data_IF_928639438449
#
_entry.id   IF_928639438449
#
_cell.length_a   1.000
_cell.length_b   1.000
_cell.length_c   1.000
_cell.angle_alpha   90.00
_cell.angle_beta   90.00
_cell.angle_gamma   90.00
#
_symmetry.space_group_name_H-M   'P 1'
#
loop_
_entity.id
_entity.type
_entity.pdbx_description
1 polymer ?
#
# COMPACT_ATOMS: atom_id res chain seq x y z
N UNK A 1 -0.84 -9.52 12.33
CA UNK A 1 -0.22 -8.29 11.31
C UNK A 1 -2.43 -8.67 10.57
N UNK A 2 -2.79 -7.29 10.08
CA UNK A 2 -3.81 -7.31 9.78
C UNK A 2 -3.79 -8.06 8.14
N UNK A 3 -2.58 -7.28 7.82
CA UNK A 3 -2.19 -7.33 6.45
C UNK A 3 -1.75 -8.97 6.00
N UNK A 4 -2.29 -9.22 4.97
CA UNK A 4 -1.48 -10.40 4.36
C UNK A 4 -1.37 -10.57 3.16
N UNK A 5 0.21 -11.15 2.73
CA UNK A 5 0.49 -11.83 1.40
C UNK A 5 -0.88 -12.04 0.40
N UNK A 6 -0.76 -11.50 -0.99
CA UNK A 6 -1.77 -12.54 -1.71
C UNK A 6 -1.08 -13.09 -3.10
N UNK A 7 -0.21 -12.66 -3.23
CA UNK A 7 0.36 -12.85 -4.71
C UNK A 7 1.87 -11.96 -4.66
N UNK A 8 2.61 -13.05 -5.85
CA UNK A 8 3.99 -12.77 -6.26
C UNK A 8 3.94 -13.02 -7.89
N UNK A 9 5.00 -11.96 -8.73
CA UNK A 9 4.98 -12.56 -9.55
C UNK A 9 6.36 -12.34 -9.67
N UNK A 10 6.89 -13.58 -10.36
CA UNK A 10 8.48 -13.57 -10.08
C UNK A 10 9.15 -12.15 -10.93
N UNK A 11 10.45 -11.63 -10.51
CA UNK A 11 11.07 -10.51 -10.56
C UNK A 11 11.33 -10.70 -12.78
N UNK A 12 10.80 -9.32 -12.76
CA UNK A 12 10.77 -9.35 -14.67
C UNK A 12 11.98 -8.11 -14.63
N UNK A 13 13.04 -9.11 -15.30
CA UNK A 13 14.41 -8.38 -15.73
C UNK A 13 14.21 -7.65 -17.06
N UNK A 14 14.56 -6.67 -17.28
CA UNK A 14 14.77 -5.53 -18.53
C UNK A 14 13.33 -5.97 -19.24
N UNK A 15 12.40 -6.25 -18.62
CA UNK A 15 10.70 -6.23 -19.27
C UNK A 15 9.63 -5.24 -18.53
N UNK A 16 9.28 -4.06 -19.51
CA UNK A 16 8.66 -3.05 -19.04
C UNK A 16 7.09 -3.79 -18.99
N UNK A 17 6.43 -4.57 -19.22
CA UNK A 17 5.14 -5.07 -19.41
C UNK A 17 4.82 -6.60 -18.90
N UNK A 18 3.91 -6.52 -18.22
CA UNK A 18 3.89 -8.08 -17.59
C UNK A 18 2.41 -8.37 -17.09
N UNK A 19 2.46 -9.69 -16.66
CA UNK A 19 1.10 -9.80 -15.97
C UNK A 19 1.00 -10.09 -14.63
N UNK A 20 -0.20 -9.58 -13.30
CA UNK A 20 0.00 -9.93 -12.15
C UNK A 20 -1.54 -9.69 -12.14
N UNK A 21 -1.32 -10.90 -10.74
CA UNK A 21 -2.95 -11.71 -10.82
C UNK A 21 -3.51 -11.17 -8.99
N UNK A 22 -4.36 -10.01 -9.18
CA UNK A 22 -4.39 -9.80 -7.82
C UNK A 22 -5.83 -10.71 -7.32
N UNK A 23 -5.65 -11.43 -5.82
CA UNK A 23 -6.89 -12.01 -5.53
C UNK A 23 -7.64 -11.07 -3.94
N UNK A 24 -8.76 -11.68 -3.80
CA UNK A 24 -9.05 -11.51 -2.69
C UNK A 24 -10.04 -9.89 -2.07
N UNK A 25 -9.50 -8.86 -1.40
CA UNK A 25 -10.18 -7.99 -0.60
C UNK A 25 -9.30 -7.33 -0.04
N UNK A 26 -9.92 -5.57 0.17
CA UNK A 26 -8.86 -4.80 0.67
C UNK A 26 -7.48 -5.19 0.45
N UNK A 27 -7.27 -4.87 -1.37
CA UNK A 27 -6.26 -4.96 -1.70
C UNK A 27 -5.11 -3.44 -1.84
N UNK A 28 -3.71 -3.69 -1.84
CA UNK A 28 -2.71 -3.27 -2.18
C UNK A 28 -2.03 -4.10 -3.39
N UNK A 29 -2.07 -3.34 -4.32
CA UNK A 29 -0.69 -3.80 -5.28
C UNK A 29 0.67 -2.70 -4.94
N UNK A 30 1.67 -3.47 -4.75
CA UNK A 30 3.08 -3.12 -4.79
C UNK A 30 3.99 -3.20 -5.93
N UNK A 31 4.81 -2.12 -6.32
CA UNK A 31 5.11 -2.57 -7.96
C UNK A 31 6.25 -1.52 -7.11
N UNK A 32 7.86 -2.81 -6.98
CA UNK A 32 9.39 -2.27 -6.59
C UNK A 32 9.63 -1.94 -7.90
N UNK A 33 10.86 -1.22 -8.32
CA UNK A 33 11.60 -1.34 -9.43
C UNK A 33 12.80 -0.71 -9.12
N UNK A 34 13.75 -1.84 -9.75
CA UNK A 34 15.87 -0.89 -9.46
C UNK A 34 16.04 -1.20 -11.22
N UNK A 35 16.65 0.14 -10.91
CA UNK A 35 17.26 0.77 -11.80
C UNK A 35 18.70 1.14 -11.98
N UNK A 36 19.45 0.40 -13.33
CA UNK A 36 20.30 0.82 -13.12
C UNK A 36 21.20 1.48 -14.47
N UNK A 37 21.69 2.87 -14.61
CA UNK A 37 22.34 3.49 -15.90
C UNK A 37 23.67 3.95 -15.42
N UNK A 38 24.44 3.90 -16.62
CA UNK A 38 25.49 4.23 -16.86
C UNK A 38 26.02 5.50 -17.15
N UNK A 39 24.97 6.25 -17.46
CA UNK A 39 25.10 7.47 -18.11
C UNK A 39 23.93 8.72 -17.62
N UNK A 40 22.69 8.29 -17.01
CA UNK A 40 22.31 9.53 -16.60
C UNK A 40 21.19 8.94 -15.28
N UNK A 41 19.97 9.47 -14.99
CA UNK A 41 19.25 9.28 -14.02
C UNK A 41 17.83 9.18 -14.89
N UNK A 42 17.69 7.46 -15.07
CA UNK A 42 16.39 7.63 -15.39
C UNK A 42 15.51 7.09 -14.83
N UNK A 43 14.46 7.99 -14.94
CA UNK A 43 13.08 7.73 -14.14
C UNK A 43 12.03 6.71 -14.46
N UNK A 44 11.00 6.34 -13.61
CA UNK A 44 9.72 6.15 -14.05
C UNK A 44 8.72 7.53 -14.14
N UNK A 45 8.45 7.16 -15.52
CA UNK A 45 7.41 8.32 -15.73
C UNK A 45 5.62 8.08 -15.17
N UNK A 46 5.27 6.44 -15.41
CA UNK A 46 4.32 6.02 -14.95
C UNK A 46 4.67 4.64 -14.46
N UNK A 47 3.58 4.15 -13.55
CA UNK A 47 3.36 2.77 -13.72
C UNK A 47 1.59 2.31 -13.55
N UNK A 48 1.14 1.23 -14.68
CA UNK A 48 -0.11 0.87 -14.40
C UNK A 48 -0.50 0.15 -14.37
N UNK A 49 -1.55 -0.68 -14.10
CA UNK A 49 -2.17 -1.39 -13.38
C UNK A 49 -3.56 -1.58 -14.17
N UNK A 50 -4.25 -2.61 -15.27
CA UNK A 50 -5.02 -2.66 -15.81
C UNK A 50 -5.58 -0.60 -16.64
N UNK A 51 -4.47 -0.69 -16.96
CA UNK A 51 -4.29 0.91 -17.64
C UNK A 51 -4.90 2.29 -16.36
N UNK A 52 -4.92 1.84 -14.89
CA UNK A 52 -5.00 2.88 -14.31
C UNK A 52 -3.30 3.30 -13.60
N UNK A 53 -3.21 4.06 -13.11
CA UNK A 53 -1.67 4.62 -12.51
C UNK A 53 -1.57 4.31 -11.57
N UNK A 54 -0.35 3.86 -10.46
CA UNK A 54 0.19 3.42 -9.13
C UNK A 54 0.46 4.77 -8.90
N UNK A 55 0.56 5.07 -7.78
CA UNK A 55 1.14 6.50 -7.02
C UNK A 55 2.63 6.04 -6.48
N UNK A 56 3.65 6.86 -6.77
CA UNK A 56 4.70 6.90 -6.17
C UNK A 56 4.92 6.84 -4.96
N UNK A 57 5.61 5.92 -3.99
CA UNK A 57 5.45 6.10 -2.47
C UNK A 57 6.95 6.78 -2.17
N UNK A 58 7.87 6.32 -2.52
CA UNK A 58 9.36 6.58 -2.84
C UNK A 58 9.80 6.35 -3.77
N UNK A 59 10.91 7.29 -3.93
CA UNK A 59 12.11 6.95 -5.14
C UNK A 59 13.29 7.32 -4.20
N UNK A 60 14.55 6.66 -4.62
CA UNK A 60 15.91 7.24 -4.24
C UNK A 60 17.04 6.81 -5.28
N UNK A 61 17.99 7.87 -5.66
CA UNK A 61 18.97 7.58 -6.72
C UNK A 61 20.04 7.85 -5.62
N UNK A 62 21.60 7.12 -5.61
CA UNK A 62 22.39 7.33 -5.88
C UNK A 62 23.36 7.16 -7.21
N UNK A 63 24.59 7.99 -7.26
CA UNK A 63 25.29 8.41 -7.95
C UNK A 63 26.61 8.45 -7.44
N UNK A 64 27.47 7.24 -8.02
CA UNK A 64 28.70 6.97 -7.96
C UNK A 64 29.36 6.80 -9.19
N UNK A 65 31.16 7.62 -9.58
CA UNK A 65 31.70 7.91 -10.60
C UNK A 65 30.84 7.80 -12.05
N UNK A 66 30.20 8.76 -12.04
CA UNK A 66 28.70 9.08 -13.16
C UNK A 66 27.52 7.82 -13.70
N UNK A 67 27.32 6.92 -12.43
CA UNK A 67 26.75 5.83 -13.12
C UNK A 67 25.41 6.12 -12.18
N UNK A 68 24.33 6.07 -12.11
CA UNK A 68 23.18 5.88 -11.17
C UNK A 68 22.29 4.44 -10.48
N UNK A 69 22.28 4.42 -9.85
CA UNK A 69 21.49 3.29 -9.16
C UNK A 69 20.53 3.83 -8.60
N UNK A 70 19.30 3.36 -9.29
CA UNK A 70 17.82 3.87 -8.20
C UNK A 70 17.16 2.89 -8.26
N UNK A 71 16.11 3.36 -7.09
CA UNK A 71 15.02 2.22 -6.50
C UNK A 71 13.80 2.98 -6.17
N UNK A 72 12.61 2.14 -6.51
CA UNK A 72 11.41 3.16 -6.37
C UNK A 72 10.41 1.90 -6.04
N UNK A 73 8.91 2.42 -5.23
CA UNK A 73 8.08 2.09 -4.78
C UNK A 73 6.80 2.67 -4.88
N UNK A 74 5.99 1.50 -6.10
CA UNK A 74 4.79 2.36 -6.43
C UNK A 74 3.30 1.65 -5.61
N UNK A 75 2.72 2.24 -5.29
CA UNK A 75 1.62 1.09 -5.08
C UNK A 75 0.62 2.12 -5.67
N UNK A 76 -0.82 0.78 -6.17
CA UNK A 76 -2.25 0.96 -6.46
C UNK A 76 -2.89 0.57 -4.75
N UNK A 77 -3.85 1.09 -4.43
CA UNK A 77 -4.81 0.60 -3.64
C UNK A 77 -5.78 0.53 -4.28
N UNK A 78 -6.69 -0.91 -4.09
CA UNK A 78 -7.91 -1.16 -4.82
C UNK A 78 -7.89 -1.21 -6.21
N UNK A 79 -6.96 -2.41 -6.35
CA UNK A 79 -5.89 -2.69 -7.78
C UNK A 79 -7.51 -3.64 -8.07
N UNK A 80 -8.10 -4.01 -9.66
CA UNK A 80 -8.83 -4.59 -9.72
C UNK A 80 -8.55 -5.88 -9.63
N UNK A 81 -9.15 -7.02 -9.15
CA UNK A 81 -9.36 -8.43 -9.16
C UNK A 81 -9.17 -9.27 -10.38
N UNK A 82 -8.11 -10.11 -10.49
CA UNK A 82 -7.83 -11.13 -11.90
C UNK A 82 -6.78 -10.87 -12.25
N UNK A 83 -6.31 -11.53 -13.62
CA UNK A 83 -5.12 -11.31 -14.04
C UNK A 83 -5.20 -10.12 -14.97
N UNK A 84 -4.18 -9.16 -14.70
CA UNK A 84 -3.81 -7.68 -15.48
C UNK A 84 -2.63 -7.52 -15.93
N UNK A 85 -2.49 -6.48 -16.54
CA UNK A 85 -1.05 -6.16 -17.30
C UNK A 85 -0.51 -5.27 -16.25
N UNK A 86 0.81 -5.34 -15.76
CA UNK A 86 1.71 -4.34 -15.73
C UNK A 86 2.27 -3.63 -16.36
N UNK A 87 2.28 -2.03 -16.36
CA UNK A 87 3.04 -2.00 -17.74
C UNK A 87 3.74 -0.25 -16.91
N UNK A 88 5.04 -0.40 -17.25
CA UNK A 88 6.30 0.67 -16.91
C UNK A 88 6.59 1.27 -17.91
N UNK A 89 6.36 2.56 -17.63
CA UNK A 89 6.67 3.67 -18.50
C UNK A 89 8.56 4.61 -17.61
N UNK A 90 9.16 4.24 -18.80
CA UNK A 90 10.81 4.89 -18.21
C UNK A 90 10.91 6.08 -18.79
N UNK A 91 11.80 7.08 -18.51
CA UNK A 91 12.28 8.41 -18.77
C UNK A 91 12.98 8.07 -20.33
N UNK A 92 13.87 7.15 -20.08
CA UNK A 92 14.69 6.53 -21.14
C UNK A 92 14.95 5.34 -21.23
N UNK A 93 15.85 4.15 -21.75
CA UNK A 93 16.48 3.18 -21.59
C UNK A 93 17.85 3.13 -20.94
N UNK A 94 17.43 2.09 -19.66
CA UNK A 94 18.68 2.06 -18.85
C UNK A 94 19.18 0.92 -19.10
N UNK A 95 20.64 1.17 -18.58
CA UNK A 95 21.24 -0.25 -18.54
C UNK A 95 20.99 -1.32 -18.10
N UNK A 96 20.13 -1.25 -17.31
CA UNK A 96 20.03 -2.57 -16.88
C UNK A 96 18.56 -2.27 -15.74
N UNK A 97 17.24 -3.14 -15.69
CA UNK A 97 16.51 -3.02 -14.59
C UNK A 97 15.57 -4.09 -14.57
N UNK A 98 15.53 -3.93 -12.94
CA UNK A 98 14.19 -5.02 -13.00
C UNK A 98 12.73 -4.97 -12.44
N UNK A 99 12.04 -5.18 -12.06
CA UNK A 99 10.39 -4.95 -12.08
C UNK A 99 9.64 -6.16 -11.03
N UNK A 100 9.22 -5.86 -9.89
CA UNK A 100 8.58 -6.97 -8.94
C UNK A 100 7.21 -6.38 -8.94
N UNK A 101 6.16 -7.17 -8.43
CA UNK A 101 5.06 -7.25 -8.42
C UNK A 101 4.20 -7.87 -7.73
N UNK A 102 3.71 -7.37 -6.33
CA UNK A 102 2.91 -8.29 -4.95
C UNK A 102 1.91 -7.88 -4.42
N UNK A 103 0.99 -7.83 -4.35
CA UNK A 103 -0.24 -7.85 -3.87
C UNK A 103 -0.47 -8.62 -2.44
N UNK A 104 -1.20 -7.19 -1.52
CA UNK A 104 -1.39 -7.42 -0.15
C UNK A 104 -3.04 -7.31 0.04
N UNK A 105 -3.86 -7.88 0.89
CA UNK A 105 -4.64 -8.03 1.37
C UNK A 105 -4.65 -7.72 2.84
N UNK A 106 -5.86 -7.13 3.07
CA UNK A 106 -6.06 -6.28 4.40
C UNK A 106 -5.36 -4.88 4.02
N UNK A 107 -4.60 -4.40 3.47
CA UNK A 107 -4.20 -3.20 3.03
C UNK A 107 -5.03 -2.71 1.83
N UNK A 108 -5.39 -1.65 2.27
CA UNK A 108 -5.97 -0.36 1.14
C UNK A 108 -6.50 1.11 1.45
N UNK A 109 -5.37 1.23 2.80
CA UNK A 109 -5.54 2.45 3.19
C UNK A 109 -3.94 3.26 3.01
N UNK A 110 -3.62 3.62 2.25
CA UNK A 110 -2.54 3.69 1.74
C UNK A 110 -1.01 3.14 2.31
N UNK A 111 0.05 4.47 2.37
CA UNK A 111 1.15 4.55 3.10
C UNK A 111 1.22 5.19 4.23
N UNK A 112 2.10 4.62 5.12
CA UNK A 112 2.36 5.55 6.55
C UNK A 112 3.79 6.00 5.89
N UNK A 113 4.61 6.24 7.38
CA UNK A 113 6.12 6.73 7.21
C UNK A 113 6.65 6.14 5.81
N UNK A 114 7.40 6.69 5.42
CA UNK A 114 8.47 6.12 4.04
C UNK A 114 10.01 6.52 4.75
N UNK A 115 10.69 5.46 4.58
CA UNK A 115 12.51 5.74 4.61
C UNK A 115 13.00 5.63 3.32
N UNK A 116 14.48 6.51 3.59
CA UNK A 116 15.37 5.66 2.53
C UNK A 116 16.98 5.75 2.89
N UNK A 117 17.71 4.98 2.71
CA UNK A 117 19.12 4.55 3.14
C UNK A 117 20.22 4.02 2.09
N UNK A 118 21.48 4.67 2.43
CA UNK A 118 22.34 4.27 1.18
C UNK A 118 23.65 4.31 2.29
N UNK A 119 24.55 3.26 1.40
CA UNK A 119 26.16 3.22 2.09
C UNK A 119 26.63 1.96 1.07
N UNK A 120 27.86 1.96 1.30
CA UNK A 120 29.43 1.38 0.63
C UNK A 120 29.71 0.01 1.89
N UNK A 121 28.68 -0.52 1.83
CA UNK A 121 29.41 -1.33 3.09
C UNK A 121 27.93 -2.98 2.08
N UNK A 122 27.89 -4.37 3.29
CA UNK A 122 27.25 -5.89 2.79
C UNK A 122 26.00 -5.31 3.22
N UNK A 123 25.95 -4.45 4.24
CA UNK A 123 24.39 -4.23 5.15
C UNK A 123 22.90 -2.98 4.65
N UNK A 124 22.74 -3.43 3.15
CA UNK A 124 21.48 -2.67 2.69
C UNK A 124 20.47 -3.10 4.31
N UNK A 125 20.31 -1.29 4.65
CA UNK A 125 19.23 -0.86 5.58
C UNK A 125 18.95 -0.04 5.44
N UNK A 126 17.12 0.18 5.97
CA UNK A 126 16.36 1.19 6.01
C UNK A 126 15.80 1.21 7.85
N UNK A 127 15.63 2.07 8.30
CA UNK A 127 15.18 2.84 9.59
C UNK A 127 13.79 3.71 9.10
N UNK A 128 12.74 3.68 9.77
CA UNK A 128 11.86 4.74 10.17
C UNK A 128 11.20 4.31 11.53
N UNK A 129 10.03 5.32 11.62
CA UNK A 129 9.42 5.27 12.85
C UNK A 129 7.74 5.12 12.18
N UNK A 130 7.29 3.67 12.46
CA UNK A 130 5.87 3.36 11.78
C UNK A 130 5.13 3.65 12.67
N UNK A 131 3.70 4.15 12.12
CA UNK A 131 2.61 4.88 12.48
C UNK A 131 1.37 3.98 13.33
N UNK A 132 1.87 2.99 12.88
CA UNK A 132 0.96 1.72 13.34
C UNK A 132 1.55 0.46 13.64
N UNK A 133 1.44 -0.27 14.75
CA UNK A 133 1.61 -1.70 15.13
C UNK A 133 1.00 -2.90 14.44
N UNK A 134 -0.17 -2.50 13.37
CA UNK A 134 -0.70 -3.76 12.36
C UNK A 134 -0.45 -3.25 10.77
N UNK A 135 0.56 -2.40 10.39
CA UNK A 135 1.10 -2.09 8.91
C UNK A 135 1.97 -2.99 8.66
N UNK A 136 2.76 -2.85 7.74
CA UNK A 136 3.56 -3.68 6.81
C UNK A 136 4.51 -3.17 6.38
N UNK A 137 5.63 -2.84 7.03
CA UNK A 137 6.86 -2.58 6.35
C UNK A 137 7.72 -3.40 5.05
N UNK A 138 7.79 -2.38 4.23
CA UNK A 138 8.13 -3.01 2.74
C UNK A 138 9.68 -2.08 2.32
N UNK A 139 11.03 -3.12 2.42
CA UNK A 139 12.65 -2.05 1.69
C UNK A 139 12.47 -2.89 0.22
N UNK A 140 12.80 -1.99 -0.87
CA UNK A 140 13.41 -2.38 -1.55
C UNK A 140 14.92 -1.91 -2.01
N UNK A 141 15.50 -2.89 -2.00
CA UNK A 141 17.30 -2.09 -2.33
C UNK A 141 18.11 -2.57 -3.66
N UNK A 142 18.59 -1.83 -3.93
CA UNK A 142 19.34 -2.00 -5.48
C UNK A 142 21.28 -2.10 -4.87
N UNK A 143 21.73 -2.93 -5.25
CA UNK A 143 23.77 -2.93 -5.03
C UNK A 143 23.90 -2.88 -6.59
N UNK A 144 25.09 -2.49 -6.59
CA UNK A 144 26.25 -2.27 -7.41
C UNK A 144 26.63 -3.42 -8.00
N UNK A 145 26.02 -3.84 -9.10
CA UNK A 145 26.48 -5.44 -10.01
C UNK A 145 27.57 -6.05 -9.77
N UNK A 146 27.36 -7.55 -10.38
CA UNK A 146 28.62 -7.80 -10.80
C UNK A 146 29.05 -8.77 -9.11
N UNK A 147 28.15 -8.02 -8.34
CA UNK A 147 27.70 -8.82 -6.67
C UNK A 147 26.05 -9.56 -6.80
N UNK A 148 26.43 -10.67 -7.21
CA UNK A 148 25.10 -11.57 -7.13
C UNK A 148 25.01 -11.95 -5.45
N UNK A 149 23.67 -12.50 -5.53
CA UNK A 149 22.85 -13.13 -4.29
C UNK A 149 23.99 -14.45 -4.15
N UNK A 150 23.56 -14.53 -2.61
CA UNK A 150 22.74 -14.16 -2.08
C UNK A 150 22.49 -12.54 -0.96
N UNK A 151 21.07 -11.97 -0.98
CA UNK A 151 20.97 -11.42 0.11
C UNK A 151 20.40 -12.30 1.21
N UNK A 152 20.69 -12.23 2.44
CA UNK A 152 20.43 -12.63 3.55
C UNK A 152 19.36 -11.87 4.48
N UNK A 153 18.25 -11.72 4.76
CA UNK A 153 17.45 -10.82 6.15
C UNK A 153 18.26 -11.38 7.33
N UNK A 154 18.38 -10.37 7.57
CA UNK A 154 19.47 -10.18 9.41
C UNK A 154 18.67 -10.46 10.31
N UNK A 155 17.11 -10.80 10.08
CA UNK A 155 16.33 -10.73 11.27
C UNK A 155 15.05 -11.70 11.00
N UNK A 156 13.78 -11.04 10.98
CA UNK A 156 12.29 -11.87 10.61
C UNK A 156 11.82 -10.99 9.83
N UNK A 157 12.52 -10.62 9.16
CA UNK A 157 11.56 -10.05 7.66
C UNK A 157 11.93 -11.23 6.92
N UNK A 158 10.59 -11.21 5.90
CA UNK A 158 10.50 -12.34 5.49
C UNK A 158 11.16 -11.79 3.52
N UNK A 159 12.07 -13.02 2.78
CA UNK A 159 12.33 -12.16 2.07
C UNK A 159 10.96 -12.79 0.72
N UNK A 160 11.11 -11.58 -0.48
CA UNK A 160 10.14 -11.63 -1.57
C UNK A 160 11.09 -11.68 -2.75
N UNK A 161 11.90 -10.97 -2.60
CA UNK A 161 12.68 -11.12 -3.63
C UNK A 161 14.00 -10.83 -3.34
N UNK A 162 14.80 -11.85 -4.43
CA UNK A 162 16.40 -12.06 -4.38
C UNK A 162 16.65 -12.14 -5.72
N UNK A 163 17.90 -11.31 -6.31
CA UNK A 163 17.98 -11.39 -7.41
C UNK A 163 19.11 -10.45 -8.32
N UNK A 164 19.61 -10.81 -9.35
CA UNK A 164 20.22 -9.83 -10.15
C UNK A 164 19.92 -9.54 -11.68
N UNK A 165 20.43 -8.73 -12.01
CA UNK A 165 20.15 -8.58 -13.94
C UNK A 165 21.24 -9.21 -14.51
N UNK A 166 22.55 -9.56 -14.00
CA UNK A 166 24.07 -10.43 -14.10
C UNK A 166 24.88 -10.00 -13.51
N UNK A 167 26.07 -10.11 -13.89
CA UNK A 167 26.94 -10.78 -13.56
C UNK A 167 28.62 -9.60 -13.29
N UNK A 168 28.05 -8.68 -14.12
CA UNK A 168 29.03 -8.02 -14.51
C UNK A 168 28.78 -6.66 -13.74
N UNK A 169 30.21 -6.29 -12.93
CA UNK A 169 30.35 -4.76 -12.15
C UNK A 169 29.78 -3.42 -12.33
N UNK A 170 29.71 -3.79 -13.70
CA UNK A 170 29.49 -2.69 -13.94
C UNK A 170 28.19 -2.13 -15.25
N UNK A 171 27.73 -2.91 -15.68
CA UNK A 171 26.46 -2.68 -16.36
C UNK A 171 25.15 -3.54 -15.53
N UNK A 172 25.05 -4.47 -14.41
CA UNK A 172 24.35 -5.42 -13.74
C UNK A 172 23.74 -4.78 -12.22
N UNK A 173 23.00 -5.10 -11.97
CA UNK A 173 22.69 -4.85 -10.12
C UNK A 173 22.45 -5.91 -9.80
N UNK A 174 22.43 -6.24 -8.42
CA UNK A 174 21.91 -7.00 -7.71
C UNK A 174 21.05 -6.09 -6.96
N UNK A 175 19.91 -7.32 -6.73
CA UNK A 175 18.38 -6.23 -5.77
C UNK A 175 17.88 -7.28 -4.70
N UNK A 176 16.98 -6.62 -3.46
CA UNK A 176 16.35 -7.38 -2.87
C UNK A 176 14.73 -6.72 -2.66
N UNK A 177 13.83 -7.26 -2.35
CA UNK A 177 12.90 -7.24 -1.25
C UNK A 177 12.46 -7.82 -0.32
N UNK A 178 12.19 -7.46 0.91
CA UNK A 178 12.05 -7.51 2.19
C UNK A 178 11.24 -6.82 2.95
N UNK A 179 10.34 -7.51 3.50
CA UNK A 179 8.73 -7.53 4.71
C UNK A 179 9.03 -7.03 6.06
N UNK A 180 8.62 -6.75 7.06
CA UNK A 180 8.72 -6.83 8.10
C UNK A 180 7.04 -5.97 8.85
N UNK A 181 6.27 -7.16 9.73
CA UNK A 181 5.43 -6.31 10.20
C UNK A 181 6.03 -5.20 11.39
N UNK A 182 4.78 -4.31 11.01
CA UNK A 182 5.56 -2.58 12.05
C UNK A 182 5.27 -2.75 13.53
N UNK A 183 5.70 -2.13 14.15
CA UNK A 183 5.98 -2.14 15.34
C UNK A 183 4.45 -0.64 16.16
N UNK A 184 4.77 -0.01 15.28
CA UNK A 184 4.45 1.26 15.29
C UNK A 184 5.02 2.40 16.30
N UNK A 185 6.38 1.68 15.91
CA UNK A 185 7.88 1.77 16.88
C UNK A 185 8.93 2.68 15.96
N UNK A 186 10.01 2.44 16.23
CA UNK A 186 11.17 2.24 15.03
C UNK A 186 11.09 1.33 14.77
N UNK A 187 10.84 0.53 13.35
CA UNK A 187 11.04 -0.46 12.49
C UNK A 187 12.69 -0.15 11.49
N UNK A 188 13.50 -1.10 11.80
CA UNK A 188 14.33 -1.23 10.65
C UNK A 188 14.20 -2.46 9.90
N UNK A 189 14.29 -2.59 8.85
CA UNK A 189 14.67 -3.89 7.87
C UNK A 189 15.88 -3.80 7.63
N UNK A 190 16.43 -5.16 7.48
CA UNK A 190 18.22 -4.84 6.68
C UNK A 190 18.24 -6.52 6.22
N UNK A 191 19.20 -6.54 5.03
CA UNK A 191 19.49 -7.48 4.87
C UNK A 191 21.53 -7.61 4.20
N UNK A 192 22.02 -8.54 4.61
CA UNK A 192 23.23 -8.93 4.46
C UNK A 192 23.67 -9.50 3.04
N UNK A 193 24.47 -8.67 2.18
CA UNK A 193 24.58 -8.81 0.62
C UNK A 193 26.35 -9.52 1.22
N UNK A 194 26.59 -10.80 -0.02
CA UNK A 194 27.84 -11.15 0.41
C UNK A 194 28.88 -10.68 0.11
N UNK A 195 29.02 -9.12 -0.30
CA UNK A 195 30.15 -8.25 -0.44
C UNK A 195 29.95 -7.02 -0.23
N UNK A 196 30.97 -6.42 0.19
CA UNK A 196 30.33 -4.72 0.28
C UNK A 196 30.74 -4.09 -0.68
N UNK A 197 29.60 -3.14 -1.18
CA UNK A 197 29.45 -2.42 -2.41
C UNK A 197 28.57 -0.58 -2.14
N UNK A 198 28.14 -0.57 -3.12
CA UNK A 198 27.54 0.49 -2.71
C UNK A 198 25.75 0.12 -3.17
N UNK A 199 24.79 0.37 -1.99
CA UNK A 199 23.64 0.10 -1.96
C UNK A 199 22.74 1.19 -2.10
N UNK A 200 21.64 1.42 -2.22
CA UNK A 200 20.64 2.56 -2.12
C UNK A 200 19.04 1.20 -1.97
N UNK A 201 18.72 1.84 -1.06
CA UNK A 201 17.74 1.32 -0.37
C UNK A 201 16.19 2.60 0.09
N UNK A 202 15.10 2.10 -0.31
CA UNK A 202 13.99 2.53 -0.14
C UNK A 202 12.92 2.12 0.70
N UNK A 203 11.84 2.32 1.60
CA UNK A 203 10.95 1.88 2.81
C UNK A 203 9.76 2.51 2.84
N UNK A 204 8.57 1.70 2.76
CA UNK A 204 7.37 2.17 3.13
C UNK A 204 6.55 1.18 3.88
N UNK A 205 5.86 1.85 4.90
CA UNK A 205 4.88 1.00 5.44
C UNK A 205 3.30 1.00 4.99
N UNK A 206 2.84 -0.40 4.24
CA UNK A 206 1.56 -0.33 4.38
C UNK A 206 0.59 0.01 5.16
N UNK A 207 -0.31 1.02 4.81
CA UNK A 207 -1.08 0.59 6.18
C UNK A 207 -2.57 0.04 6.44
N UNK A 208 -2.73 -0.87 7.02
CA UNK A 208 -3.84 -2.01 7.31
C UNK A 208 -5.01 -1.22 6.82
N UNK A 209 -6.19 -2.05 5.99
CA UNK A 209 -7.81 -1.67 5.87
C UNK A 209 -7.94 -1.19 7.27
N UNK A 210 -8.45 -0.07 7.00
CA UNK A 210 -9.80 0.09 8.30
C UNK A 210 -10.81 -0.93 8.41
N UNK A 211 -10.82 -1.68 9.48
CA UNK A 211 -11.50 -2.74 9.92
C UNK A 211 -13.27 -1.89 9.90
N UNK A 212 -14.05 -2.16 8.68
CA UNK A 212 -15.63 -1.36 8.65
C UNK A 212 -15.94 -1.86 9.61
N UNK A 213 -16.86 -0.63 10.30
CA UNK A 213 -17.81 -1.07 11.62
C UNK A 213 -19.13 -1.58 10.78
N UNK A 214 -19.28 -3.01 10.89
CA UNK A 214 -20.47 -3.55 10.43
C UNK A 214 -21.38 -3.49 11.61
N UNK A 215 -22.89 -2.88 11.12
CA UNK A 215 -23.50 -2.40 12.01
C UNK A 215 -25.06 -3.01 11.58
N UNK A 216 -25.64 -4.43 12.10
CA UNK A 216 -26.27 -5.15 11.48
C UNK A 216 -27.82 -5.06 12.51
N UNK A 217 -28.88 -3.83 11.92
CA UNK A 217 -29.67 -3.86 12.48
C UNK A 217 -31.03 -4.50 12.06
N UNK A 218 -30.78 -6.22 12.46
CA UNK A 218 -32.05 -6.79 11.17
C UNK A 218 -33.66 -6.23 11.91
N UNK A 219 -33.70 -6.58 13.33
CA UNK A 219 -34.62 -6.58 14.34
C UNK A 219 -34.79 -5.88 15.02
N UNK A 220 -34.38 -4.27 15.04
CA UNK A 220 -34.63 -3.75 16.37
C UNK A 220 -34.27 -1.89 16.27
N UNK A 221 -34.01 -1.36 17.06
CA UNK A 221 -33.60 0.49 17.21
C UNK A 221 -32.08 0.52 18.04
N UNK A 222 -31.04 0.60 17.24
CA UNK A 222 -29.58 1.25 17.55
C UNK A 222 -29.93 2.43 17.51
N UNK A 223 -29.68 2.74 18.81
CA UNK A 223 -29.98 4.20 19.43
C UNK A 223 -28.27 4.80 19.83
N UNK A 224 -27.23 5.28 19.26
CA UNK A 224 -25.91 6.35 19.74
C UNK A 224 -26.72 7.25 20.61
N UNK A 225 -26.30 7.38 21.59
CA UNK A 225 -26.86 9.12 22.68
C UNK A 225 -25.30 9.13 23.34
N UNK A 226 -25.00 10.81 23.21
CA UNK A 226 -23.98 11.38 23.84
C UNK A 226 -23.67 12.88 23.41
N UNK A 227 -22.86 13.25 24.30
CA UNK A 227 -22.70 14.89 23.66
C UNK A 227 -22.10 15.03 22.04
N UNK A 228 -21.73 13.85 21.23
CA UNK A 228 -20.95 13.39 19.89
C UNK A 228 -21.37 12.27 19.65
N UNK A 229 -22.33 11.95 18.13
CA UNK A 229 -22.80 11.02 18.10
C UNK A 229 -22.28 10.80 16.68
N UNK A 230 -21.52 9.97 16.43
CA UNK A 230 -20.74 9.44 15.19
C UNK A 230 -20.65 8.43 14.43
N UNK A 231 -20.38 8.42 13.05
CA UNK A 231 -20.40 7.32 12.41
C UNK A 231 -19.27 7.42 12.02
N UNK A 232 -17.72 7.06 12.26
CA UNK A 232 -16.30 7.39 11.50
C UNK A 232 -15.35 6.67 10.81
N UNK A 233 -14.44 7.13 9.82
CA UNK A 233 -13.74 6.57 8.49
C UNK A 233 -13.78 4.78 8.90
N UNK A 234 -14.09 4.16 8.11
CA UNK A 234 -14.03 3.14 7.65
C UNK A 234 -14.72 1.97 6.32
N UNK A 235 -14.89 0.79 5.63
CA UNK A 235 -15.71 0.61 4.93
C UNK A 235 -16.97 -0.09 6.45
N UNK A 236 -17.47 1.21 6.68
CA UNK A 236 -19.28 1.05 7.31
C UNK A 236 -20.00 0.79 6.48
N UNK A 237 -20.69 -0.71 6.33
CA UNK A 237 -21.94 -1.09 6.01
C UNK A 237 -23.09 -1.45 7.64
N UNK A 238 -24.31 -0.21 7.11
CA UNK A 238 -25.04 -0.51 7.78
C UNK A 238 -26.30 -1.05 7.05
N UNK A 239 -26.88 -2.49 7.36
CA UNK A 239 -27.90 -3.34 7.13
C UNK A 239 -29.00 -3.00 8.13
N UNK A 240 -29.97 -2.15 7.50
CA UNK A 240 -30.86 -2.07 8.39
C UNK A 240 -32.65 -2.80 7.43
N UNK A 241 -32.34 -3.79 7.40
CA UNK A 241 -33.58 -4.52 6.78
C UNK A 241 -34.76 -3.84 7.31
N UNK A 242 -35.07 -4.47 8.24
CA UNK A 242 -36.58 -3.73 9.12
C UNK A 242 -36.42 -2.82 10.16
N UNK A 243 -35.15 -2.71 10.60
CA UNK A 243 -34.47 -1.87 12.26
C UNK A 243 -34.83 -0.17 11.78
N UNK A 244 -34.36 0.90 12.68
CA UNK A 244 -34.29 1.52 13.13
C UNK A 244 -32.42 1.81 13.83
N UNK A 245 -32.05 2.90 12.94
CA UNK A 245 -30.64 3.55 13.10
C UNK A 245 -30.96 5.15 13.55
N UNK A 246 -30.52 5.23 14.40
CA UNK A 246 -30.48 6.60 15.41
C UNK A 246 -29.53 7.16 16.07
N UNK A 247 -28.69 8.56 15.43
CA UNK A 247 -27.87 9.07 16.04
C UNK A 247 -28.54 10.33 17.03
N UNK A 248 -28.08 10.45 18.48
CA UNK A 248 -29.27 11.08 18.86
C UNK A 248 -27.73 11.84 19.40
N UNK A 249 -27.57 13.23 18.92
CA UNK A 249 -26.60 14.19 19.97
C UNK A 249 -26.54 15.38 19.82
N UNK A 250 -25.30 16.01 20.63
CA UNK A 250 -25.63 18.02 20.05
C UNK A 250 -24.72 18.31 18.65
N UNK A 251 -23.75 16.91 18.51
CA UNK A 251 -23.40 17.12 16.99
C UNK A 251 -23.62 15.33 16.38
N UNK A 252 -24.58 15.13 15.85
CA UNK A 252 -24.66 14.21 14.97
C UNK A 252 -23.93 13.53 13.12
N UNK A 253 -23.04 12.81 13.41
CA UNK A 253 -22.30 12.91 11.65
C UNK A 253 -22.26 11.96 11.43
N UNK A 254 -22.10 11.83 10.30
CA UNK A 254 -21.83 10.70 9.31
C UNK A 254 -20.30 11.19 8.33
N UNK A 255 -19.28 10.90 8.90
CA UNK A 255 -18.07 11.28 8.19
C UNK A 255 -17.02 10.54 7.11
N UNK A 256 -16.34 11.01 6.18
CA UNK A 256 -16.66 10.21 5.10
C UNK A 256 -15.17 9.06 5.17
N UNK A 257 -15.89 7.65 3.94
CA UNK A 257 -15.37 6.51 3.91
C UNK A 257 -15.91 6.02 2.64
N UNK A 258 -15.64 5.16 2.51
CA UNK A 258 -16.55 4.17 1.57
C UNK A 258 -18.30 3.49 2.25
N UNK A 259 -18.73 4.65 2.72
CA UNK A 259 -20.08 4.22 3.46
C UNK A 259 -21.20 3.76 2.53
N UNK A 260 -21.71 2.33 2.75
CA UNK A 260 -22.67 2.09 2.37
C UNK A 260 -23.68 2.04 3.21
N UNK A 261 -24.88 2.34 3.45
CA UNK A 261 -26.73 1.80 4.19
C UNK A 261 -27.49 1.75 3.06
N UNK A 262 -27.40 0.24 3.99
CA UNK A 262 -29.00 -0.24 3.00
C UNK A 262 -30.26 -0.22 4.10
N UNK A 263 -31.40 0.79 3.24
CA UNK A 263 -32.21 0.46 4.10
C UNK A 263 -33.20 -0.41 3.43
N UNK A 264 -33.94 -1.34 3.96
CA UNK A 264 -34.86 -2.10 2.63
C UNK A 264 -36.13 -1.75 3.46
N UNK A 265 -36.94 -1.46 4.86
CA UNK A 265 -37.90 -1.02 5.15
C UNK A 265 -37.59 -0.24 6.76
N UNK A 266 -35.96 -0.08 6.91
CA UNK A 266 -35.77 0.49 7.84
C UNK A 266 -35.95 2.24 8.00
N UNK A 267 -35.49 2.89 8.71
CA UNK A 267 -35.20 4.27 9.23
C UNK A 267 -34.09 4.88 9.71
N UNK A 268 -33.19 5.55 8.84
CA UNK A 268 -31.79 6.48 9.70
C UNK A 268 -32.32 7.90 10.04
N UNK A 269 -32.53 8.33 10.99
CA UNK A 269 -32.04 9.25 11.50
C UNK A 269 -31.08 9.88 12.44
N UNK A 270 -31.00 10.90 11.99
CA UNK A 270 -29.68 11.85 12.30
C UNK A 270 -30.43 13.13 13.26
N UNK A 271 -30.36 13.30 14.27
CA UNK A 271 -31.32 13.80 15.33
C UNK A 271 -29.84 14.79 16.13
N UNK A 272 -29.73 16.29 16.24
CA UNK A 272 -28.62 17.19 16.81
C UNK A 272 -28.35 18.06 16.47
N UNK A 273 -28.15 19.34 17.41
CA UNK A 273 -27.89 20.62 16.43
C UNK A 273 -27.04 20.80 15.52
N UNK A 274 -26.15 19.78 15.52
CA UNK A 274 -25.61 20.10 14.22
C UNK A 274 -25.53 18.50 13.86
N UNK A 275 -26.72 18.21 13.09
CA UNK A 275 -26.46 16.67 11.90
C UNK A 275 -26.02 17.32 10.07
N UNK A 276 -24.84 16.15 10.02
CA UNK A 276 -24.36 16.50 8.93
C UNK A 276 -24.14 15.05 8.34
N UNK A 277 -24.86 14.95 6.93
CA UNK A 277 -23.56 14.05 6.61
C UNK A 277 -22.88 14.63 5.52
N UNK A 278 -21.28 14.23 5.73
CA UNK A 278 -20.44 15.37 4.58
C UNK A 278 -19.92 14.32 3.43
N UNK A 279 -19.54 15.50 2.66
CA UNK A 279 -19.48 14.16 1.37
C UNK A 279 -18.48 13.89 1.27
N UNK A 280 -18.78 12.14 0.82
CA UNK A 280 -17.24 11.19 -0.16
C UNK A 280 -18.06 10.55 -0.58
N UNK A 281 -17.74 9.38 -0.78
CA UNK A 281 -18.14 7.90 -1.12
C UNK A 281 -18.82 7.51 -0.36
N UNK A 282 -20.19 7.98 -0.17
CA UNK A 282 -21.28 7.20 0.46
C UNK A 282 -22.69 6.86 -0.49
N UNK A 283 -23.07 5.82 -0.12
CA UNK A 283 -23.90 5.62 -1.24
C UNK A 283 -25.01 4.81 0.10
N UNK A 284 -26.38 5.43 -0.08
CA UNK A 284 -28.04 5.06 0.92
C UNK A 284 -28.44 4.89 -0.39
N UNK A 285 -28.62 3.40 -0.19
CA UNK A 285 -29.93 2.69 -0.98
C UNK A 285 -31.13 2.60 -0.24
N UNK A 286 -31.93 3.26 -0.72
CA UNK A 286 -33.48 3.27 0.22
C UNK A 286 -34.22 2.54 -0.86
N UNK A 287 -34.74 1.13 -0.46
CA UNK A 287 -36.34 0.58 -0.90
C UNK A 287 -37.20 0.75 -0.94
N UNK A 288 -37.23 1.16 0.50
CA UNK A 288 -38.69 1.35 1.42
C UNK A 288 -38.79 2.09 2.46
N UNK A 289 -37.36 2.33 2.97
CA UNK A 289 -37.05 3.04 4.31
C UNK A 289 -37.37 4.59 4.17
N UNK A 290 -36.75 5.26 4.97
CA UNK A 290 -36.72 6.77 5.40
C UNK A 290 -35.68 7.45 5.80
N UNK A 291 -34.98 8.44 5.13
CA UNK A 291 -33.64 9.34 5.80
C UNK A 291 -34.49 10.82 6.25
N UNK A 292 -34.66 10.33 7.94
CA UNK A 292 -34.59 11.88 9.03
C UNK A 292 -33.69 12.33 8.93
N UNK A 293 -32.92 14.11 8.46
CA UNK A 293 -32.45 14.63 9.40
C UNK A 293 -33.07 16.06 10.25
N UNK A 294 -32.61 16.03 11.36
CA UNK A 294 -33.33 16.93 12.50
C UNK A 294 -32.20 17.17 13.06
N UNK A 295 -32.13 18.59 12.83
CA UNK A 295 -31.03 19.66 13.14
C UNK A 295 -31.29 21.05 14.17
#
# INVERSE_FOLDING_TARGET
MAISHDSTTALQINTASFSHTCTGSNLTLVVPIWIFDGSADITVTDITYNSVSLTQRRARVETFGGRYWRVEIWTLDSPATGSNTVAVTLSGTPSGYAVGAISYTGANNGVGTTGDNSSNDNNPSTTHTSTTSNGLNIMAAVMRGGDSDPFAPDGSETERYDGATGTNTNTDIGMTLIELASTGGSDTLSTTASVSDLWVSVMIELLAASSGVSIACNVGTLTLTGQQAAVAPGAVSVDASVGNLALAGQQAAIVPGAVGIALNTGTLALAGQQAAIVPGAVGIALNTGTLALAG
#
